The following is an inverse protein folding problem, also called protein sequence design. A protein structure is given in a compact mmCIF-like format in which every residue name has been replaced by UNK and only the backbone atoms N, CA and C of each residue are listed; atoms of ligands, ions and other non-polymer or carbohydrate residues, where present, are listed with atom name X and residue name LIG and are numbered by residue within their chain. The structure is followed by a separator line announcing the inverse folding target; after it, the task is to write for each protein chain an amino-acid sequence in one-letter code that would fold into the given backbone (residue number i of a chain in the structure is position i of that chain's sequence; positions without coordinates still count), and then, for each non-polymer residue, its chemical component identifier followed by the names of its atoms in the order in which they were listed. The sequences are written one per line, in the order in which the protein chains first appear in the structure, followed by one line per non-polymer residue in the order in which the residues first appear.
data_IF_156110913017
#
_entry.id   IF_156110913017
#
_cell.length_a   1.000
_cell.length_b   1.000
_cell.length_c   1.000
_cell.angle_alpha   90.00
_cell.angle_beta   90.00
_cell.angle_gamma   90.00
#
_symmetry.space_group_name_H-M   'P 1'
#
loop_
_entity.id
_entity.type
_entity.pdbx_description
1 polymer ?
#
# COMPACT_ATOMS: atom_id res chain seq x y z
N UNK A 1 -1.47 30.94 5.81
CA UNK A 1 -2.24 29.83 4.96
C UNK A 1 -1.48 28.88 6.22
N UNK A 2 -2.47 27.90 6.81
CA UNK A 2 -2.65 27.17 7.16
C UNK A 2 -3.87 25.65 6.73
N UNK A 3 -2.98 24.33 6.34
CA UNK A 3 -4.07 23.58 5.89
C UNK A 3 -2.92 22.03 6.41
N UNK A 4 -3.96 21.83 7.23
CA UNK A 4 -4.24 20.61 8.21
C UNK A 4 -3.21 19.27 7.70
N UNK A 5 -3.27 18.30 8.76
CA UNK A 5 -2.49 17.12 8.88
C UNK A 5 -3.73 16.70 9.12
N UNK A 6 -4.49 15.74 7.80
CA UNK A 6 -5.26 14.66 8.53
C UNK A 6 -5.24 12.99 7.52
N UNK A 7 -3.70 12.32 8.07
CA UNK A 7 -3.57 11.36 7.19
C UNK A 7 -3.75 10.27 8.03
N UNK A 8 -3.79 10.53 9.45
CA UNK A 8 -2.68 9.26 10.25
C UNK A 8 -4.58 8.72 10.98
N UNK A 9 -5.51 9.19 11.23
CA UNK A 9 -6.73 7.78 11.65
C UNK A 9 -7.43 7.08 11.10
N UNK A 10 -7.13 6.89 9.84
CA UNK A 10 -7.46 5.66 9.25
C UNK A 10 -7.17 4.66 9.18
N UNK A 11 -6.39 4.33 9.83
CA UNK A 11 -5.71 2.74 9.69
C UNK A 11 -5.60 2.28 10.55
N UNK A 12 -6.24 3.06 11.98
CA UNK A 12 -6.16 1.97 12.93
C UNK A 12 -7.71 1.21 13.12
N UNK A 13 -8.60 2.07 12.52
CA UNK A 13 -9.98 1.24 13.16
C UNK A 13 -10.30 0.26 11.88
N UNK A 14 -9.75 -0.11 10.70
CA UNK A 14 -9.60 -1.17 9.91
C UNK A 14 -8.94 -1.92 10.39
N UNK A 15 -7.97 -2.02 11.12
CA UNK A 15 -7.39 -3.13 11.81
C UNK A 15 -7.95 -3.64 13.21
N UNK A 16 -8.37 -2.96 13.66
CA UNK A 16 -8.82 -3.25 14.56
C UNK A 16 -10.41 -4.14 14.71
N UNK A 17 -11.40 -3.80 13.43
CA UNK A 17 -12.44 -4.68 12.79
C UNK A 17 -12.02 -5.94 12.28
N UNK A 18 -11.26 -5.80 11.62
CA UNK A 18 -10.79 -7.07 10.99
C UNK A 18 -10.19 -8.17 12.12
N UNK A 19 -9.95 -7.83 13.65
CA UNK A 19 -9.28 -8.68 14.29
C UNK A 19 -10.77 -8.97 15.52
N UNK A 20 -11.76 -8.52 15.15
CA UNK A 20 -13.06 -8.68 15.78
C UNK A 20 -13.81 -9.63 15.60
N UNK A 21 -13.65 -9.40 13.79
CA UNK A 21 -14.24 -10.52 13.22
C UNK A 21 -14.12 -11.90 13.42
N UNK A 22 -12.59 -11.72 12.75
CA UNK A 22 -12.17 -13.31 13.43
C UNK A 22 -12.00 -13.72 14.41
N UNK A 23 -11.88 -13.33 16.03
CA UNK A 23 -12.27 -13.91 16.85
C UNK A 23 -14.10 -14.63 16.75
N UNK A 24 -15.03 -13.79 16.28
CA UNK A 24 -16.49 -14.20 16.26
C UNK A 24 -16.46 -15.51 15.65
N UNK A 25 -15.60 -15.77 15.11
CA UNK A 25 -15.75 -17.09 13.54
C UNK A 25 -14.89 -18.30 14.83
N UNK A 26 -14.30 -17.99 15.60
CA UNK A 26 -13.45 -18.99 16.29
C UNK A 26 -15.07 -19.85 17.72
N UNK A 27 -15.81 -18.71 18.11
CA UNK A 27 -16.90 -19.25 19.13
C UNK A 27 -18.03 -19.85 18.64
N UNK A 28 -17.86 -20.06 17.20
CA UNK A 28 -19.53 -20.86 16.88
C UNK A 28 -19.15 -22.41 16.23
N UNK A 29 -17.49 -22.62 16.97
CA UNK A 29 -17.22 -24.17 16.75
C UNK A 29 -17.47 -25.49 17.66
N UNK A 30 -18.22 -24.83 18.77
CA UNK A 30 -18.42 -25.52 19.79
C UNK A 30 -19.62 -25.93 20.04
N UNK A 31 -20.22 -26.80 19.53
CA UNK A 31 -21.32 -27.85 20.13
C UNK A 31 -22.15 -28.74 19.20
N UNK A 32 -21.14 -29.64 18.50
CA UNK A 32 -21.45 -30.86 17.75
C UNK A 32 -20.85 -32.16 18.86
N UNK A 33 -21.70 -32.28 19.85
CA UNK A 33 -21.95 -33.25 20.58
C UNK A 33 -22.34 -33.95 20.02
N UNK A 34 -21.03 -35.18 19.66
CA UNK A 34 -20.84 -36.74 19.38
C UNK A 34 -21.97 -37.73 20.25
N UNK A 35 -22.15 -37.41 21.50
CA UNK A 35 -23.21 -38.21 22.32
C UNK A 35 -24.60 -37.73 22.33
N UNK A 36 -24.83 -36.94 21.31
CA UNK A 36 -26.54 -36.58 21.37
C UNK A 36 -26.34 -37.33 20.04
N UNK A 37 -25.68 -37.81 19.32
CA UNK A 37 -26.09 -38.48 17.94
C UNK A 37 -25.82 -39.79 18.28
N UNK A 38 -25.13 -40.38 18.82
CA UNK A 38 -25.17 -41.76 19.13
C UNK A 38 -26.30 -42.15 20.44
N UNK A 39 -27.08 -41.38 21.18
CA UNK A 39 -27.87 -41.82 22.04
C UNK A 39 -29.69 -41.59 21.07
N UNK A 40 -29.35 -40.99 19.95
CA UNK A 40 -30.72 -40.95 18.94
C UNK A 40 -30.19 -42.60 17.95
N UNK A 41 -29.32 -42.65 17.49
CA UNK A 41 -28.58 -43.73 17.19
C UNK A 41 -29.27 -45.05 17.94
N UNK A 42 -28.61 -45.44 19.06
CA UNK A 42 -29.53 -46.13 20.18
C UNK A 42 -30.65 -46.11 20.29
N UNK A 43 -31.48 -45.44 20.65
CA UNK A 43 -32.55 -44.98 20.46
C UNK A 43 -33.75 -45.67 19.67
N UNK A 44 -33.26 -45.33 18.34
CA UNK A 44 -33.85 -46.32 17.05
C UNK A 44 -33.60 -47.51 16.52
N UNK A 45 -32.20 -47.99 16.80
CA UNK A 45 -32.03 -48.77 16.58
C UNK A 45 -32.20 -50.38 17.47
N UNK A 46 -32.34 -49.76 19.28
CA UNK A 46 -32.93 -50.99 19.95
C UNK A 46 -34.42 -50.53 20.89
N UNK A 47 -34.73 -49.41 20.04
CA UNK A 47 -35.73 -49.31 20.99
C UNK A 47 -35.56 -48.70 22.71
N UNK A 48 -36.29 -48.09 23.17
CA UNK A 48 -36.29 -47.42 24.41
C UNK A 48 -36.15 -48.51 25.48
N UNK A 49 -36.66 -49.58 25.62
CA UNK A 49 -36.55 -50.84 26.34
C UNK A 49 -35.86 -51.93 26.01
N UNK A 50 -34.81 -51.92 26.37
CA UNK A 50 -33.73 -52.79 25.76
C UNK A 50 -32.65 -52.77 27.48
N UNK A 51 -33.52 -53.06 28.60
CA UNK A 51 -33.04 -53.39 30.13
C UNK A 51 -33.08 -54.51 30.22
N UNK A 52 -31.96 -55.09 30.23
CA UNK A 52 -31.26 -56.68 29.97
C UNK A 52 -32.25 -57.77 31.31
N UNK A 53 -32.62 -58.80 31.57
CA UNK A 53 -32.75 -59.67 31.98
C UNK A 53 -31.09 -60.31 32.41
N UNK A 54 -30.91 -61.06 33.68
CA UNK A 54 -30.28 -61.85 33.86
C UNK A 54 -31.14 -62.86 34.97
N UNK A 55 -30.90 -64.62 34.33
CA UNK A 55 -31.01 -65.07 35.77
C UNK A 55 -31.59 -66.58 35.24
N UNK A 56 -30.76 -67.25 34.37
CA UNK A 56 -31.08 -68.71 34.40
C UNK A 56 -30.33 -69.68 35.65
N UNK A 57 -31.27 -70.44 36.37
CA UNK A 57 -30.85 -72.02 36.10
C UNK A 57 -31.16 -72.73 37.30
N UNK A 58 -31.58 -73.87 36.26
CA UNK A 58 -31.78 -75.66 37.07
C UNK A 58 -32.09 -75.69 38.14
N UNK A 59 -32.97 -77.08 38.50
CA UNK A 59 -32.70 -78.29 38.25
C UNK A 59 -34.00 -79.24 38.95
N UNK A 60 -34.08 -80.52 38.04
CA UNK A 60 -35.33 -81.82 38.15
C UNK A 60 -35.41 -82.02 39.71
N UNK A 61 -36.35 -82.93 40.10
CA UNK A 61 -36.24 -84.44 40.00
C UNK A 61 -37.58 -84.42 40.98
N UNK A 62 -38.60 -85.55 40.46
CA UNK A 62 -39.40 -86.80 41.07
C UNK A 62 -39.86 -86.69 42.43
N UNK A 63 -40.94 -86.89 42.64
CA UNK A 63 -41.20 -88.54 42.32
C UNK A 63 -42.89 -88.79 42.72
N UNK A 64 -44.18 -89.74 42.36
CA UNK A 64 -45.00 -90.35 42.77
C UNK A 64 -45.86 -90.18 44.01
N UNK A 65 -47.34 -90.03 43.36
CA UNK A 65 -47.72 -92.17 43.86
C UNK A 65 -49.49 -91.33 42.93
N UNK A 66 -49.61 -92.24 42.54
CA UNK A 66 -50.46 -93.56 41.93
C UNK A 66 -51.96 -94.04 42.57
N UNK A 67 -53.07 -94.28 42.10
CA UNK A 67 -53.99 -94.88 42.68
C UNK A 67 -55.01 -94.99 41.25
N UNK A 68 -55.54 -95.58 40.30
CA UNK A 68 -56.44 -96.61 40.16
C UNK A 68 -57.64 -96.43 40.32
N UNK A 69 -58.98 -96.82 39.65
CA UNK A 69 -58.98 -98.08 39.12
C UNK A 69 -60.39 -97.64 37.89
N UNK A 70 -60.53 -98.23 36.72
CA UNK A 70 -61.35 -99.01 35.81
C UNK A 70 -63.06 -97.91 35.73
N UNK A 71 -63.28 -98.18 34.69
CA UNK A 71 -64.53 -98.01 33.53
C UNK A 71 -64.91 -97.94 32.75
N UNK A 72 -65.23 -98.89 31.65
CA UNK A 72 -65.75 -99.00 30.70
C UNK A 72 -65.32 -98.90 28.89
N UNK A 73 -64.71 -99.95 28.35
CA UNK A 73 -64.30 -100.05 27.15
C UNK A 73 -65.34 -100.19 25.90
N UNK A 74 -65.70 -98.77 25.97
CA UNK A 74 -66.83 -97.95 25.02
C UNK A 74 -66.19 -96.62 24.91
N UNK A 75 -65.18 -96.49 25.02
CA UNK A 75 -65.22 -94.87 24.69
C UNK A 75 -63.43 -94.71 23.55
N UNK A 76 -62.67 -95.89 22.80
CA UNK A 76 -61.77 -95.77 22.10
C UNK A 76 -62.13 -95.35 20.55
N UNK A 77 -63.37 -94.42 20.65
CA UNK A 77 -63.57 -93.80 19.43
C UNK A 77 -63.64 -92.53 19.46
N UNK A 78 -63.94 -92.27 20.73
CA UNK A 78 -64.09 -90.84 20.86
C UNK A 78 -62.93 -90.04 22.04
N UNK A 79 -61.96 -90.70 22.56
CA UNK A 79 -60.85 -90.29 23.06
C UNK A 79 -59.87 -90.06 21.88
N UNK A 80 -59.80 -90.98 20.77
CA UNK A 80 -58.96 -90.50 19.74
C UNK A 80 -59.85 -89.44 18.83
N UNK A 81 -60.50 -89.38 18.83
CA UNK A 81 -61.10 -87.80 17.89
C UNK A 81 -61.15 -86.24 18.57
N UNK A 82 -61.18 -86.59 20.31
CA UNK A 82 -60.93 -85.65 21.03
C UNK A 82 -59.51 -85.63 21.10
N UNK A 83 -58.27 -86.12 21.18
CA UNK A 83 -57.25 -85.79 20.86
C UNK A 83 -56.53 -85.14 19.31
N UNK A 84 -57.17 -85.58 18.40
CA UNK A 84 -57.64 -84.73 16.85
C UNK A 84 -58.00 -83.68 16.96
N UNK A 85 -59.16 -83.22 17.44
CA UNK A 85 -59.67 -82.29 17.94
C UNK A 85 -59.00 -80.92 18.22
N UNK A 86 -58.54 -81.45 19.79
CA UNK A 86 -57.35 -80.44 20.29
C UNK A 86 -56.07 -80.17 19.68
N UNK A 87 -55.56 -81.07 18.46
CA UNK A 87 -54.61 -80.96 17.82
C UNK A 87 -54.88 -80.01 16.41
N UNK A 88 -55.65 -79.68 16.41
CA UNK A 88 -56.72 -79.16 15.06
C UNK A 88 -56.72 -77.41 15.61
N UNK A 89 -57.48 -77.72 16.92
CA UNK A 89 -57.63 -75.85 17.13
C UNK A 89 -55.82 -75.68 18.00
N UNK A 90 -54.98 -76.10 18.21
CA UNK A 90 -53.96 -75.78 18.32
C UNK A 90 -53.18 -75.06 17.24
N UNK A 91 -53.30 -76.14 16.28
CA UNK A 91 -52.45 -75.77 15.19
C UNK A 91 -53.30 -74.44 14.55
N UNK A 92 -55.40 -73.85 14.58
CA UNK A 92 -55.58 -73.11 14.35
C UNK A 92 -54.95 -71.85 15.33
N UNK A 93 -54.80 -72.21 16.29
CA UNK A 93 -53.97 -71.44 16.84
C UNK A 93 -52.49 -70.60 16.50
N UNK A 94 -51.78 -71.70 16.25
CA UNK A 94 -50.36 -71.72 15.44
C UNK A 94 -50.49 -70.55 13.93
N UNK A 95 -51.50 -70.52 13.38
CA UNK A 95 -51.80 -70.20 11.99
C UNK A 95 -52.35 -68.93 12.37
N UNK A 96 -53.03 -68.23 12.89
CA UNK A 96 -53.55 -67.21 13.48
C UNK A 96 -52.41 -66.12 14.18
N UNK A 97 -51.72 -66.92 14.46
CA UNK A 97 -50.12 -66.65 14.79
C UNK A 97 -49.18 -66.40 13.75
N UNK A 98 -49.24 -67.39 12.98
CA UNK A 98 -48.65 -66.99 11.77
C UNK A 98 -49.25 -65.94 10.93
N UNK A 99 -50.19 -65.20 10.94
CA UNK A 99 -51.29 -64.66 9.68
C UNK A 99 -50.53 -63.42 10.44
N UNK A 100 -51.16 -62.98 12.20
CA UNK A 100 -50.97 -62.04 12.90
C UNK A 100 -49.27 -61.26 12.19
N UNK A 101 -48.14 -62.51 12.86
CA UNK A 101 -46.84 -62.32 12.18
C UNK A 101 -46.71 -61.88 10.89
N UNK A 102 -47.23 -62.37 9.55
CA UNK A 102 -46.71 -61.97 8.37
C UNK A 102 -47.80 -60.35 8.20
N UNK A 103 -48.82 -60.06 8.85
CA UNK A 103 -49.27 -59.06 8.79
C UNK A 103 -47.93 -58.01 9.64
N UNK A 104 -47.52 -58.53 10.63
CA UNK A 104 -46.77 -57.15 10.85
C UNK A 104 -45.56 -56.90 10.21
N UNK A 105 -45.22 -58.29 9.74
CA UNK A 105 -44.24 -58.57 8.31
C UNK A 105 -44.03 -57.27 7.31
N UNK A 106 -45.47 -57.37 6.59
CA UNK A 106 -45.96 -56.75 5.70
C UNK A 106 -46.11 -55.21 5.94
N UNK A 107 -46.56 -54.86 7.24
CA UNK A 107 -46.45 -53.55 7.80
C UNK A 107 -44.77 -52.99 7.91
N UNK A 108 -43.67 -53.71 8.29
CA UNK A 108 -42.78 -53.52 8.63
C UNK A 108 -41.69 -53.51 6.93
N UNK A 109 -42.17 -53.89 6.27
CA UNK A 109 -41.28 -54.06 4.61
C UNK A 109 -41.75 -52.42 3.87
N UNK A 110 -43.08 -52.04 4.48
CA UNK A 110 -43.88 -50.92 3.36
C UNK A 110 -42.81 -49.76 4.25
N UNK A 111 -42.42 -49.84 5.89
CA UNK A 111 -41.62 -49.07 6.34
C UNK A 111 -40.30 -48.64 6.07
N UNK A 112 -39.49 -49.83 5.94
CA UNK A 112 -38.56 -50.34 5.20
C UNK A 112 -37.86 -49.25 3.38
N UNK A 113 -39.14 -49.73 2.62
CA UNK A 113 -39.54 -48.92 1.14
C UNK A 113 -39.12 -47.36 1.73
N UNK A 114 -39.75 -46.91 2.29
CA UNK A 114 -39.86 -45.64 2.68
C UNK A 114 -38.50 -45.04 3.10
N UNK A 115 -37.71 -46.07 3.77
CA UNK A 115 -36.80 -45.36 4.41
C UNK A 115 -35.68 -45.27 2.95
N UNK A 116 -35.65 -46.43 2.06
CA UNK A 116 -34.69 -46.76 1.15
C UNK A 116 -35.06 -45.54 0.41
N UNK A 117 -36.12 -45.28 0.30
CA UNK A 117 -36.87 -43.86 -0.65
C UNK A 117 -35.90 -42.66 -0.29
N UNK A 118 -36.24 -42.34 1.29
CA UNK A 118 -35.51 -41.47 1.75
C UNK A 118 -33.77 -41.30 1.87
N UNK A 119 -33.19 -42.80 1.72
CA UNK A 119 -31.89 -42.58 2.00
C UNK A 119 -31.19 -42.50 0.34
N UNK A 120 -32.00 -42.44 -0.94
CA UNK A 120 -31.58 -42.27 -2.13
C UNK A 120 -31.65 -40.47 -2.25
N UNK A 121 -32.84 -39.68 -1.41
CA UNK A 121 -32.71 -38.57 -1.50
C UNK A 121 -31.75 -38.13 -0.92
N UNK A 122 -31.34 -38.84 0.62
CA UNK A 122 -30.32 -37.93 1.03
C UNK A 122 -29.10 -38.19 0.36
N UNK A 123 -28.63 -39.14 -0.49
CA UNK A 123 -27.94 -39.38 -1.34
C UNK A 123 -27.62 -38.78 -2.24
N UNK A 124 -28.45 -38.53 -3.00
CA UNK A 124 -28.39 -37.05 -3.92
C UNK A 124 -27.93 -35.95 -3.46
N UNK A 125 -28.75 -35.67 -2.65
CA UNK A 125 -28.38 -34.41 -2.07
C UNK A 125 -27.07 -34.07 -1.50
N UNK A 126 -26.70 -34.95 -0.86
CA UNK A 126 -24.94 -35.55 -0.31
C UNK A 126 -23.86 -35.03 -1.55
N UNK A 127 -24.21 -35.48 -2.61
CA UNK A 127 -23.87 -35.36 -4.44
C UNK A 127 -24.07 -34.17 -4.60
N UNK A 128 -25.26 -33.37 -4.31
CA UNK A 128 -25.16 -32.04 -4.81
C UNK A 128 -23.62 -31.05 -3.79
N UNK A 129 -24.10 -31.16 -3.12
CA UNK A 129 -23.14 -30.54 -1.93
C UNK A 129 -21.90 -30.68 -1.70
N UNK A 130 -21.37 -31.79 -2.24
CA UNK A 130 -19.79 -32.38 -2.17
C UNK A 130 -19.59 -31.73 -3.77
N UNK A 131 -20.16 -31.58 -4.76
CA UNK A 131 -19.89 -30.60 -5.55
C UNK A 131 -19.60 -29.38 -5.44
N UNK A 132 -20.87 -28.74 -4.51
CA UNK A 132 -20.80 -27.42 -4.35
C UNK A 132 -19.52 -26.60 -3.74
N UNK A 133 -19.27 -27.67 -2.91
CA UNK A 133 -17.84 -27.51 -1.89
C UNK A 133 -16.82 -28.07 -3.00
N UNK A 134 -16.82 -28.50 -3.70
CA UNK A 134 -15.46 -28.67 -4.75
C UNK A 134 -15.62 -27.38 -5.68
N UNK A 135 -16.26 -27.06 -6.09
CA UNK A 135 -16.63 -25.60 -6.94
C UNK A 135 -15.87 -24.36 -6.34
N UNK A 136 -16.85 -24.78 -4.50
CA UNK A 136 -16.01 -23.63 -3.90
C UNK A 136 -14.81 -23.21 -3.45
N UNK A 137 -13.97 -24.64 -3.31
CA UNK A 137 -12.59 -24.55 -3.18
C UNK A 137 -11.72 -24.29 -4.47
N UNK A 138 -12.06 -24.40 -5.75
CA UNK A 138 -11.24 -24.09 -6.94
C UNK A 138 -11.25 -22.66 -6.64
N UNK A 139 -12.72 -21.47 -6.64
CA UNK A 139 -12.47 -20.39 -6.20
C UNK A 139 -11.69 -19.64 -5.41
N UNK A 140 -11.74 -20.62 -3.75
CA UNK A 140 -10.54 -20.14 -3.24
C UNK A 140 -9.21 -19.81 -3.44
N UNK A 141 -8.68 -21.35 -4.15
CA UNK A 141 -7.58 -21.24 -4.44
C UNK A 141 -7.22 -20.14 -5.54
N UNK A 142 -8.22 -19.66 -6.56
CA UNK A 142 -8.07 -18.79 -7.64
C UNK A 142 -7.89 -17.09 -7.03
N UNK A 143 -8.98 -17.18 -5.86
CA UNK A 143 -8.62 -15.68 -4.94
C UNK A 143 -7.43 -15.90 -4.14
N UNK A 144 -7.03 -16.98 -3.60
CA UNK A 144 -5.74 -16.93 -3.44
C UNK A 144 -4.80 -16.45 -4.07
N UNK A 145 -4.70 -16.90 -5.25
CA UNK A 145 -3.49 -16.41 -6.42
C UNK A 145 -3.66 -15.10 -6.79
N UNK A 146 -4.70 -14.76 -6.66
CA UNK A 146 -5.40 -13.32 -6.98
C UNK A 146 -4.28 -11.74 -6.10
N UNK A 147 -4.79 -13.06 -4.76
CA UNK A 147 -3.91 -11.90 -3.56
C UNK A 147 -2.84 -11.70 -3.51
N UNK A 148 -1.87 -13.09 -4.04
CA UNK A 148 -0.43 -13.09 -3.64
C UNK A 148 0.16 -12.19 -4.34
N UNK A 149 -0.64 -12.32 -6.45
CA UNK A 149 -0.41 -11.08 -6.88
C UNK A 149 -0.40 -9.71 -6.74
N UNK A 150 -2.03 -9.72 -6.17
CA UNK A 150 -1.98 -7.65 -5.46
C UNK A 150 -0.65 -7.64 -4.54
N UNK A 151 -0.64 -7.98 -3.16
CA UNK A 151 0.38 -8.37 -2.67
C UNK A 151 1.97 -7.69 -3.24
N UNK A 152 2.07 -9.11 -4.00
CA UNK A 152 3.67 -8.40 -5.11
C UNK A 152 3.46 -7.02 -5.76
N UNK A 153 2.25 -6.38 -6.20
CA UNK A 153 1.94 -5.21 -7.03
C UNK A 153 2.16 -4.04 -5.86
N UNK A 154 1.32 -4.49 -4.68
CA UNK A 154 1.55 -3.84 -3.64
C UNK A 154 3.20 -3.24 -3.52
N UNK A 155 3.86 -4.42 -2.79
CA UNK A 155 5.33 -4.35 -2.22
C UNK A 155 6.17 -3.58 -3.62
N UNK A 156 5.71 -3.75 -5.20
CA UNK A 156 6.53 -2.89 -5.90
C UNK A 156 6.05 -1.61 -5.99
N UNK A 157 4.77 -1.19 -5.85
CA UNK A 157 4.67 0.07 -5.77
C UNK A 157 5.01 1.00 -4.55
N UNK A 158 5.25 0.55 -3.64
CA UNK A 158 5.94 0.57 -2.40
C UNK A 158 7.02 1.09 -2.35
N UNK A 159 8.02 0.14 -3.32
CA UNK A 159 9.37 0.11 -3.95
C UNK A 159 9.79 1.66 -4.24
N UNK A 160 8.47 1.90 -5.78
CA UNK A 160 8.52 2.73 -7.03
C UNK A 160 8.45 4.60 -5.61
N UNK A 161 7.64 4.18 -4.45
CA UNK A 161 7.34 5.27 -4.20
C UNK A 161 8.40 6.14 -3.06
N UNK A 162 8.85 4.61 -2.26
CA UNK A 162 10.08 5.05 -1.31
C UNK A 162 11.39 5.75 -2.42
N UNK A 163 11.58 5.06 -3.52
CA UNK A 163 12.62 5.27 -5.07
C UNK A 163 11.98 7.34 -5.03
N UNK A 164 10.86 7.65 -5.33
CA UNK A 164 10.51 8.88 -5.31
C UNK A 164 10.57 9.86 -4.53
N UNK A 165 10.75 9.46 -3.22
CA UNK A 165 10.82 9.89 -1.94
C UNK A 165 12.27 10.29 -1.88
N UNK A 166 12.78 9.60 -1.67
CA UNK A 166 14.63 9.63 -2.24
C UNK A 166 14.84 10.71 -3.25
N UNK A 167 14.08 10.73 -4.18
CA UNK A 167 14.45 11.70 -5.74
C UNK A 167 14.03 13.00 -5.03
N UNK A 168 12.69 13.55 -4.26
CA UNK A 168 12.66 14.56 -3.88
C UNK A 168 13.45 15.27 -3.02
N UNK A 169 13.70 14.48 -1.96
CA UNK A 169 14.51 14.84 -1.09
C UNK A 169 15.95 14.95 -1.78
N UNK A 170 16.83 14.72 -2.81
CA UNK A 170 17.43 15.16 -3.74
C UNK A 170 17.49 15.99 -4.09
N UNK A 171 16.40 16.67 -4.83
CA UNK A 171 15.82 17.72 -5.79
C UNK A 171 15.60 18.98 -4.85
N UNK A 172 15.51 18.85 -3.64
CA UNK A 172 14.91 19.45 -2.30
C UNK A 172 16.49 20.23 -1.67
N UNK A 173 17.59 19.33 -1.60
CA UNK A 173 18.78 19.67 -1.50
C UNK A 173 19.51 20.09 -2.57
N UNK A 174 19.12 19.87 -3.96
CA UNK A 174 19.67 20.91 -5.05
C UNK A 174 19.46 22.31 -5.06
N UNK A 175 17.83 22.42 -4.81
CA UNK A 175 17.09 23.69 -5.22
C UNK A 175 17.53 24.20 -3.56
N UNK A 176 18.10 23.99 -2.88
CA UNK A 176 18.40 24.68 -1.41
C UNK A 176 19.93 25.34 -1.66
N UNK A 177 20.83 24.47 -2.74
CA UNK A 177 21.83 25.01 -2.92
C UNK A 177 21.88 26.26 -3.84
N UNK A 178 21.08 25.85 -5.45
CA UNK A 178 20.42 27.00 -5.72
C UNK A 178 20.27 28.26 -5.43
N UNK A 179 19.48 28.16 -4.47
CA UNK A 179 18.81 29.78 -3.40
C UNK A 179 20.04 29.83 -2.96
N UNK A 180 20.97 29.27 -2.67
CA UNK A 180 22.14 29.92 -1.91
C UNK A 180 23.30 30.56 -2.83
N UNK A 181 23.19 30.23 -4.07
CA UNK A 181 24.40 30.67 -4.98
C UNK A 181 23.47 31.53 -5.85
N UNK A 182 22.01 31.72 -6.03
CA UNK A 182 21.13 32.92 -6.40
C UNK A 182 21.52 34.18 -5.32
N UNK A 183 21.75 33.97 -3.89
CA UNK A 183 21.41 34.89 -3.00
C UNK A 183 22.95 35.55 -2.96
N UNK A 184 24.22 34.81 -3.40
CA UNK A 184 25.72 34.80 -3.74
C UNK A 184 25.58 35.91 -4.95
N UNK A 185 25.09 35.19 -6.25
CA UNK A 185 25.01 36.14 -7.25
C UNK A 185 24.70 37.52 -6.83
N UNK A 186 23.39 37.76 -6.30
CA UNK A 186 22.53 39.29 -5.50
C UNK A 186 23.81 39.90 -5.18
N UNK A 187 24.59 39.23 -4.33
CA UNK A 187 25.10 40.05 -3.51
C UNK A 187 26.33 40.74 -4.50
N UNK A 188 26.95 40.04 -5.02
CA UNK A 188 28.14 40.16 -6.13
C UNK A 188 28.00 41.18 -7.13
N UNK A 189 26.49 40.99 -7.28
CA UNK A 189 25.94 41.98 -8.19
C UNK A 189 25.78 43.26 -7.82
N UNK A 190 25.52 43.45 -6.47
CA UNK A 190 25.44 44.95 -5.46
C UNK A 190 26.83 45.30 -5.18
N UNK A 191 27.66 44.52 -4.88
CA UNK A 191 29.21 44.76 -4.78
C UNK A 191 29.97 45.69 -6.09
N UNK A 192 30.06 44.70 -7.00
CA UNK A 192 30.13 45.11 -8.13
C UNK A 192 29.71 46.36 -8.76
N UNK A 193 28.25 46.90 -8.56
CA UNK A 193 27.85 48.55 -8.40
C UNK A 193 28.10 49.46 -7.71
N UNK A 194 28.90 48.95 -7.01
CA UNK A 194 29.38 50.22 -5.71
C UNK A 194 30.60 50.36 -6.30
N UNK A 195 31.39 49.26 -6.57
CA UNK A 195 32.65 49.83 -6.96
C UNK A 195 32.48 50.20 -8.62
N UNK A 196 31.89 50.01 -9.30
CA UNK A 196 31.62 50.69 -10.58
C UNK A 196 31.48 52.57 -10.63
N UNK A 197 30.69 52.37 -9.67
CA UNK A 197 29.86 53.95 -8.91
C UNK A 197 31.84 54.53 -8.69
N UNK A 198 32.35 54.07 -7.66
CA UNK A 198 33.39 54.33 -7.30
C UNK A 198 34.49 54.72 -7.80
N UNK A 199 34.47 53.75 -8.85
CA UNK A 199 35.61 54.22 -10.22
C UNK A 199 35.45 55.22 -10.86
N UNK A 200 34.09 55.64 -11.09
CA UNK A 200 32.98 56.42 -11.98
C UNK A 200 33.14 58.06 -11.13
N UNK A 201 33.35 57.79 -9.57
CA UNK A 201 33.31 59.13 -8.93
C UNK A 201 35.24 59.48 -9.47
N UNK A 202 35.81 58.52 -8.98
CA UNK A 202 37.44 58.54 -8.70
C UNK A 202 38.24 59.59 -10.49
N UNK A 203 37.42 58.95 -11.23
CA UNK A 203 37.49 58.94 -12.70
C UNK A 203 36.83 60.35 -12.82
N UNK A 204 36.03 60.80 -12.45
CA UNK A 204 35.01 62.09 -12.72
C UNK A 204 35.79 63.34 -12.15
N UNK A 205 36.53 62.95 -10.34
CA UNK A 205 37.61 63.82 -9.87
C UNK A 205 38.19 63.90 -10.05
N UNK A 206 39.17 62.94 -10.65
CA UNK A 206 40.49 63.00 -11.59
C UNK A 206 40.43 63.83 -12.65
N UNK A 207 39.57 64.01 -13.91
CA UNK A 207 38.88 64.40 -14.96
C UNK A 207 38.45 65.90 -14.95
N UNK A 208 38.02 66.19 -13.63
CA UNK A 208 37.50 67.33 -13.36
C UNK A 208 39.04 68.90 -13.32
N UNK A 209 39.66 68.10 -12.60
CA UNK A 209 40.91 69.49 -12.57
C UNK A 209 42.12 69.41 -13.12
N UNK A 210 41.90 68.57 -14.51
CA UNK A 210 42.75 68.90 -15.93
C UNK A 210 42.18 70.03 -16.58
N UNK A 211 42.89 70.84 -16.75
CA UNK A 211 43.10 71.66 -17.80
C UNK A 211 43.58 71.64 -19.09
N UNK A 212 43.12 71.21 -20.10
CA UNK A 212 43.19 71.07 -21.20
C UNK A 212 44.02 72.04 -21.94
N UNK A 213 45.08 72.17 -22.49
CA UNK A 213 45.29 73.37 -23.47
C UNK A 213 46.10 72.80 -24.57
N UNK A 214 45.11 73.36 -25.74
CA UNK A 214 45.59 72.75 -27.36
C UNK A 214 46.27 73.69 -27.84
N UNK A 215 47.11 73.40 -28.38
CA UNK A 215 47.91 74.43 -29.39
C UNK A 215 49.46 75.01 -28.86
N UNK A 216 49.69 74.46 -27.74
CA UNK A 216 50.99 74.95 -27.45
C UNK A 216 52.05 74.16 -28.28
N UNK A 217 53.27 74.59 -28.46
CA UNK A 217 54.06 73.21 -29.20
C UNK A 217 54.76 72.79 -27.83
N UNK A 218 55.22 71.37 -28.49
CA UNK A 218 56.66 70.80 -27.30
C UNK A 218 57.86 71.16 -27.76
N UNK A 219 59.18 71.18 -26.92
CA UNK A 219 60.21 71.41 -27.01
C UNK A 219 60.80 70.02 -25.88
N UNK A 220 61.91 69.55 -26.12
CA UNK A 220 62.40 68.70 -25.34
C UNK A 220 63.16 69.04 -24.55
N UNK A 221 62.63 68.61 -23.01
CA UNK A 221 63.12 69.36 -21.60
C UNK A 221 62.74 70.15 -21.24
N UNK A 222 61.76 71.05 -21.45
CA UNK A 222 60.86 72.55 -21.05
C UNK A 222 60.57 71.87 -19.66
N UNK A 223 60.21 72.97 -18.86
CA UNK A 223 58.88 72.74 -17.93
C UNK A 223 58.32 73.10 -18.42
N UNK A 224 56.75 72.58 -18.43
CA UNK A 224 55.54 72.66 -19.21
C UNK A 224 54.85 73.26 -18.31
N UNK A 225 54.93 73.28 -16.83
CA UNK A 225 54.18 74.34 -15.32
C UNK A 225 54.46 75.84 -15.78
N UNK A 226 55.70 75.87 -16.11
CA UNK A 226 55.86 77.51 -15.92
C UNK A 226 55.48 77.67 -17.29
N UNK A 227 55.82 77.14 -19.07
CA UNK A 227 55.30 77.09 -19.83
C UNK A 227 53.88 77.46 -20.17
N UNK A 228 53.21 77.25 -19.07
CA UNK A 228 51.87 77.16 -19.24
C UNK A 228 51.23 78.22 -17.88
N UNK A 229 52.05 78.71 -17.05
CA UNK A 229 51.93 79.90 -15.88
C UNK A 229 52.35 81.31 -16.96
N UNK A 230 53.31 81.14 -18.07
CA UNK A 230 53.26 81.87 -18.59
C UNK A 230 52.65 82.16 -20.02
N UNK A 231 52.05 81.20 -20.25
CA UNK A 231 50.91 81.54 -21.58
C UNK A 231 49.72 82.41 -20.71
N UNK A 232 49.27 81.33 -19.61
CA UNK A 232 48.18 82.33 -18.33
C UNK A 232 48.22 83.77 -18.34
N UNK A 233 49.34 83.91 -18.32
CA UNK A 233 49.59 85.70 -17.86
C UNK A 233 49.70 86.64 -19.33
N UNK A 234 50.77 86.17 -19.99
CA UNK A 234 50.43 86.62 -20.69
C UNK A 234 49.50 86.77 -22.46
N UNK A 235 48.84 85.89 -22.48
CA UNK A 235 47.86 85.64 -23.79
C UNK A 235 46.69 85.97 -23.12
N UNK A 236 46.59 85.01 -21.94
CA UNK A 236 45.37 85.08 -21.65
C UNK A 236 44.63 86.54 -20.47
N UNK A 237 46.09 87.15 -20.23
CA UNK A 237 46.21 87.88 -18.98
C UNK A 237 45.41 87.48 -18.00
N UNK A 238 45.00 86.73 -17.09
CA UNK A 238 44.76 86.27 -16.15
C UNK A 238 45.94 86.66 -15.02
N UNK A 239 45.48 87.51 -14.28
CA UNK A 239 47.05 87.90 -13.07
C UNK A 239 46.80 87.42 -11.49
N UNK A 240 46.05 86.07 -12.07
CA UNK A 240 45.45 85.58 -10.79
C UNK A 240 46.70 84.44 -10.69
N UNK A 241 47.52 84.24 -9.81
CA UNK A 241 48.51 82.70 -9.50
C UNK A 241 47.24 81.87 -9.19
N UNK A 242 47.67 80.92 -10.43
CA UNK A 242 46.39 79.27 -10.14
C UNK A 242 47.53 78.24 -10.00
N UNK A 243 47.56 77.57 -9.11
CA UNK A 243 48.59 76.70 -8.12
C UNK A 243 47.76 75.43 -9.66
N UNK A 244 49.00 74.51 -9.74
CA UNK A 244 49.40 73.55 -10.65
C UNK A 244 49.34 72.36 -9.43
N UNK A 245 48.49 71.22 -9.83
CA UNK A 245 48.76 69.90 -9.06
C UNK A 245 49.84 69.38 -10.26
N UNK A 246 49.11 68.79 -11.35
CA UNK A 246 49.64 67.78 -11.79
C UNK A 246 49.69 68.29 -13.42
N UNK A 247 50.69 68.88 -14.23
CA UNK A 247 50.79 69.54 -15.50
C UNK A 247 51.28 68.61 -16.63
N UNK A 248 50.53 68.18 -17.34
CA UNK A 248 50.99 67.14 -18.59
C UNK A 248 50.26 68.07 -19.81
N UNK A 249 51.57 68.37 -20.77
CA UNK A 249 50.96 69.02 -21.92
C UNK A 249 51.45 67.25 -22.99
N UNK A 250 50.15 67.53 -23.99
CA UNK A 250 49.79 66.17 -24.98
C UNK A 250 49.33 66.82 -26.11
N UNK A 251 50.98 67.26 -27.12
CA UNK A 251 50.97 68.13 -28.14
C UNK A 251 52.15 67.19 -29.31
N UNK A 252 51.90 67.76 -30.43
CA UNK A 252 52.55 66.72 -31.87
C UNK A 252 54.32 67.51 -31.19
N UNK A 253 55.42 66.73 -30.99
CA UNK A 253 56.61 67.53 -31.39
C UNK A 253 56.89 68.36 -31.81
N UNK A 254 57.26 69.15 -31.71
CA UNK A 254 58.07 70.62 -32.52
C UNK A 254 58.62 70.11 -33.60
N UNK A 255 58.61 69.73 -34.70
CA UNK A 255 59.66 69.03 -35.96
C UNK A 255 60.53 70.19 -35.29
N UNK A 256 62.08 69.94 -35.25
CA UNK A 256 63.40 70.44 -35.27
C UNK A 256 63.21 71.65 -36.23
N UNK A 257 63.09 71.30 -37.36
CA UNK A 257 62.65 72.16 -38.61
C UNK A 257 61.64 73.41 -38.99
N UNK A 258 60.76 73.63 -37.49
CA UNK A 258 59.28 74.75 -38.01
C UNK A 258 59.68 76.30 -38.14
N UNK A 259 60.65 76.77 -36.92
CA UNK A 259 61.58 77.62 -36.54
C UNK A 259 62.15 78.23 -37.97
N UNK A 260 62.24 77.41 -38.62
CA UNK A 260 63.13 77.65 -40.08
C UNK A 260 62.19 77.89 -41.03
N UNK A 261 61.09 77.73 -40.95
CA UNK A 261 59.52 77.85 -41.92
C UNK A 261 58.66 78.92 -41.81
N UNK A 262 58.85 79.61 -40.49
CA UNK A 262 58.15 80.57 -40.27
C UNK A 262 58.80 81.61 -40.30
N UNK A 263 60.23 81.46 -39.86
CA UNK A 263 61.04 82.96 -40.51
C UNK A 263 60.89 82.91 -42.35
N UNK A 264 61.20 81.71 -42.61
CA UNK A 264 60.99 81.78 -44.42
C UNK A 264 59.27 82.46 -44.94
N UNK A 265 58.46 82.11 -44.48
CA UNK A 265 57.16 82.85 -44.53
C UNK A 265 57.06 84.00 -44.55
N UNK A 266 57.56 84.77 -43.08
CA UNK A 266 57.81 86.27 -43.15
C UNK A 266 58.74 86.46 -43.83
N UNK A 267 59.93 86.51 -44.10
CA UNK A 267 61.02 86.45 -45.32
C UNK A 267 60.59 87.01 -46.08
N UNK A 268 59.46 86.32 -46.94
CA UNK A 268 58.96 86.26 -48.36
C UNK A 268 58.12 87.20 -48.67
N UNK A 269 57.29 87.21 -47.23
CA UNK A 269 55.83 88.21 -47.67
C UNK A 269 56.49 89.99 -48.04
N UNK A 270 57.92 90.01 -46.90
CA UNK A 270 58.55 91.27 -46.65
C UNK A 270 59.57 91.75 -48.34
N UNK A 271 59.81 90.93 -48.87
CA UNK A 271 60.26 90.98 -49.89
C UNK A 271 59.39 91.37 -51.29
N UNK A 272 58.04 91.20 -51.23
CA UNK A 272 57.34 91.24 -52.36
C UNK A 272 56.40 92.54 -51.90
N UNK A 273 56.57 93.60 -51.22
CA UNK A 273 55.90 94.53 -50.86
C UNK A 273 56.71 95.69 -50.85
#
# INVERSE_FOLDING_TARGET
MASTNKGNKGKSKAKQTIVKETEKVKENESSFNTSDLLADCRSILYGADAGGATGHDSTADSTADNQTVNVCQSQCENASTVKLATLVDSVLVLLQKMDTRLSVIEKRTETLEVINSKITKLDARVGVAENEIKTTKTKISEIEADLQGNSNLYDDVKGKTDELDNDLLRLKKRIGKVEKMTDEISRLQEENGELHESLLEMKCRSMKYNLLFSGIAEADGENCENVLKKFIQDELQIEKEIPFANVHRVGKKCPENVERLWLNLYRTRILCL
#
